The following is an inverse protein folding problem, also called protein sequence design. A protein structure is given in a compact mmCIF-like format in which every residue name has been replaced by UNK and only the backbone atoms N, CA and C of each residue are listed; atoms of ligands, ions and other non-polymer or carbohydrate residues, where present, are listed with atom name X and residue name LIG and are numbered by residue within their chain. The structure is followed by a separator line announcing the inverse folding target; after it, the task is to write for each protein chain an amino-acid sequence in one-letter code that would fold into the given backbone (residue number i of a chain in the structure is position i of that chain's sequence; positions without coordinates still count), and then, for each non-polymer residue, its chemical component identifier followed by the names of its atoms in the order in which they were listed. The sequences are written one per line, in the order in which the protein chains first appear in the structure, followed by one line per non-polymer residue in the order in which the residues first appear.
data_IF_824558327315
#
_entry.id   IF_824558327315
#
_cell.length_a   1.000
_cell.length_b   1.000
_cell.length_c   1.000
_cell.angle_alpha   90.00
_cell.angle_beta   90.00
_cell.angle_gamma   90.00
#
_symmetry.space_group_name_H-M   'P 1'
#
loop_
_entity.id
_entity.type
_entity.pdbx_description
1 polymer ?
#
# COMPACT_ATOMS: atom_id res chain seq x y z
N UNK A 1 10.84 35.40 -12.65
CA UNK A 1 9.66 34.73 -12.85
C UNK A 1 9.26 35.09 -11.85
N UNK A 2 8.01 36.54 -11.55
CA UNK A 2 7.64 37.27 -10.53
C UNK A 2 6.56 36.61 -10.30
N UNK A 3 6.35 35.61 -9.12
CA UNK A 3 5.24 34.29 -9.00
C UNK A 3 4.18 35.36 -8.17
N UNK A 4 3.08 35.90 -8.83
CA UNK A 4 1.94 36.58 -8.64
C UNK A 4 1.27 35.70 -7.05
N UNK A 5 2.21 35.63 -6.05
CA UNK A 5 1.09 35.37 -4.99
C UNK A 5 0.50 36.10 -3.92
N UNK A 6 -0.77 36.25 -3.95
CA UNK A 6 -1.56 37.11 -3.07
C UNK A 6 -0.97 36.87 -1.52
N UNK A 7 -1.33 38.08 -0.56
CA UNK A 7 -0.72 37.70 0.92
C UNK A 7 -1.64 36.74 1.68
N UNK A 8 -0.84 35.57 2.06
CA UNK A 8 -1.57 34.86 2.92
C UNK A 8 -1.05 34.74 4.66
N UNK A 9 -1.83 34.45 5.36
CA UNK A 9 -1.56 34.59 6.73
C UNK A 9 -0.61 33.04 7.06
N UNK A 10 0.73 33.44 7.75
CA UNK A 10 1.74 32.18 8.02
C UNK A 10 1.66 31.45 8.86
N UNK A 11 0.73 32.53 9.90
CA UNK A 11 0.44 32.11 11.59
C UNK A 11 -0.46 30.57 11.45
N UNK A 12 -1.35 30.38 10.30
CA UNK A 12 -2.80 29.62 10.19
C UNK A 12 -1.29 28.25 10.02
N UNK A 13 -2.15 27.29 11.04
CA UNK A 13 -1.38 25.75 10.65
C UNK A 13 -2.74 25.08 9.97
N UNK A 14 -2.53 23.88 9.24
CA UNK A 14 -3.89 23.27 8.94
C UNK A 14 -2.91 21.34 8.57
N UNK A 15 -3.93 20.36 8.81
CA UNK A 15 -3.15 19.39 8.89
C UNK A 15 -2.89 18.71 7.32
N UNK A 16 -3.67 19.55 6.18
CA UNK A 16 -3.10 18.85 5.11
C UNK A 16 -2.01 20.13 4.70
N UNK A 17 -1.80 21.15 5.23
CA UNK A 17 -0.90 22.03 4.49
C UNK A 17 -1.70 23.64 4.51
N UNK A 18 -0.57 24.23 3.72
CA UNK A 18 -1.75 25.84 3.58
C UNK A 18 -1.30 26.08 1.90
N UNK A 19 -1.50 27.59 1.96
CA UNK A 19 -1.49 28.13 0.63
C UNK A 19 -0.12 28.18 0.31
N UNK A 20 0.57 27.26 -0.99
CA UNK A 20 1.12 26.96 -1.98
C UNK A 20 2.42 26.18 -1.26
N UNK A 21 2.03 25.42 -0.85
CA UNK A 21 3.08 24.66 0.45
C UNK A 21 4.38 23.71 -0.62
N UNK A 22 5.30 23.62 -0.35
CA UNK A 22 6.28 23.12 -0.94
C UNK A 22 7.54 23.00 0.38
N UNK A 23 7.25 21.88 1.02
CA UNK A 23 7.96 21.96 2.63
C UNK A 23 9.66 21.56 1.52
N UNK A 24 10.65 21.51 1.75
CA UNK A 24 12.24 21.24 1.75
C UNK A 24 12.14 20.10 1.61
N UNK A 25 11.40 19.08 2.36
CA UNK A 25 11.79 17.67 2.95
C UNK A 25 10.58 16.85 2.37
N UNK A 26 9.87 17.42 1.30
CA UNK A 26 8.75 16.53 0.64
C UNK A 26 8.84 14.87 0.43
N UNK A 27 10.33 14.64 -0.32
CA UNK A 27 11.02 13.38 -0.99
C UNK A 27 11.25 12.75 0.51
N UNK A 28 11.41 13.09 1.11
CA UNK A 28 11.90 12.26 2.56
C UNK A 28 10.47 11.58 3.25
N UNK A 29 9.69 12.59 3.66
CA UNK A 29 8.72 12.30 4.03
C UNK A 29 8.17 11.89 3.57
N UNK A 30 7.28 11.70 2.09
CA UNK A 30 7.03 10.58 1.71
C UNK A 30 7.49 9.32 1.45
N UNK A 31 8.71 9.23 1.80
CA UNK A 31 9.07 8.20 1.70
C UNK A 31 8.86 7.38 2.70
N UNK A 32 8.78 7.86 4.30
CA UNK A 32 8.57 7.28 5.46
C UNK A 32 7.70 7.15 5.09
N UNK A 33 6.64 7.75 4.66
CA UNK A 33 5.14 7.32 5.21
C UNK A 33 4.87 5.98 4.06
N UNK A 34 5.50 6.37 3.06
CA UNK A 34 5.17 4.76 1.67
C UNK A 34 5.74 3.53 2.36
N UNK A 35 6.73 3.71 3.47
CA UNK A 35 7.72 2.90 4.00
C UNK A 35 6.89 2.25 5.02
N UNK A 36 6.17 3.07 5.70
CA UNK A 36 5.32 2.57 7.22
C UNK A 36 3.84 2.33 6.78
N UNK A 37 3.60 2.43 5.50
CA UNK A 37 2.39 1.58 5.10
C UNK A 37 2.38 0.80 4.00
N UNK A 38 3.44 0.34 3.38
CA UNK A 38 4.15 -0.91 3.03
C UNK A 38 3.99 -1.60 3.88
N UNK A 39 4.91 -1.69 5.38
CA UNK A 39 5.23 -2.92 6.02
C UNK A 39 3.74 -3.55 6.89
N UNK A 40 2.66 -2.24 6.88
CA UNK A 40 1.43 -2.80 7.48
C UNK A 40 0.96 -3.64 6.19
N UNK A 41 0.89 -3.01 5.33
CA UNK A 41 0.18 -3.56 3.87
C UNK A 41 0.63 -5.01 4.23
N UNK A 42 2.04 -5.11 4.33
CA UNK A 42 2.77 -6.92 3.99
C UNK A 42 2.50 -7.58 5.15
N UNK A 43 2.41 -7.31 6.18
CA UNK A 43 2.06 -7.89 7.07
C UNK A 43 0.38 -8.22 7.24
N UNK A 44 -0.45 -7.90 6.39
CA UNK A 44 -1.88 -7.50 6.78
C UNK A 44 -2.42 -8.71 5.62
N UNK A 45 -1.48 -8.93 4.16
CA UNK A 45 -1.32 -9.33 3.04
C UNK A 45 -1.22 -10.91 3.58
N UNK A 46 0.42 -11.06 4.45
CA UNK A 46 0.87 -12.37 4.92
C UNK A 46 -0.35 -12.57 6.12
N UNK A 47 -0.78 -12.43 6.67
CA UNK A 47 -1.91 -13.01 7.81
C UNK A 47 -2.90 -13.52 6.89
N UNK A 48 -3.49 -12.81 5.68
CA UNK A 48 -4.52 -12.94 4.94
C UNK A 48 -4.23 -13.87 4.10
N UNK A 49 -3.45 -14.10 3.45
CA UNK A 49 -3.10 -15.26 2.59
C UNK A 49 -2.99 -16.25 3.17
N UNK A 50 -1.73 -16.21 5.00
CA UNK A 50 -2.10 -17.54 5.92
C UNK A 50 -3.45 -17.76 5.89
N UNK A 51 -4.63 -17.27 6.02
CA UNK A 51 -5.53 -18.04 6.72
C UNK A 51 -6.66 -17.89 5.97
N UNK A 52 -6.57 -17.53 4.79
CA UNK A 52 -7.32 -18.02 3.51
C UNK A 52 -7.69 -19.16 3.04
N UNK A 53 -9.04 -19.40 3.16
CA UNK A 53 -8.85 -20.98 2.59
C UNK A 53 -10.22 -20.98 1.99
N UNK A 54 -9.99 -21.74 0.96
CA UNK A 54 -11.37 -22.09 -0.11
C UNK A 54 -11.84 -23.70 -0.76
N UNK A 55 -13.15 -23.77 -0.15
CA UNK A 55 -13.56 -25.22 -0.36
C UNK A 55 -13.95 -25.37 -1.59
N UNK A 56 -13.78 -24.91 -2.90
CA UNK A 56 -13.45 -24.78 -4.06
C UNK A 56 -12.42 -24.37 -4.77
N UNK A 57 -11.80 -25.35 -5.78
CA UNK A 57 -11.23 -24.74 -6.41
C UNK A 57 -11.50 -23.58 -7.50
N UNK A 58 -10.77 -22.37 -7.99
CA UNK A 58 -11.47 -21.55 -9.03
C UNK A 58 -11.33 -22.19 -10.30
N UNK A 59 -12.14 -22.11 -11.05
CA UNK A 59 -12.61 -22.77 -12.35
C UNK A 59 -11.30 -21.85 -13.67
N UNK A 60 -11.83 -20.57 -12.72
CA UNK A 60 -10.37 -19.78 -13.85
C UNK A 60 -9.45 -18.96 -13.19
N UNK A 61 -8.44 -18.37 -14.08
CA UNK A 61 -7.39 -18.19 -13.21
C UNK A 61 -7.46 -16.57 -12.89
N UNK A 62 -7.28 -16.71 -11.88
CA UNK A 62 -7.16 -15.47 -10.66
C UNK A 62 -5.78 -14.91 -10.04
N UNK A 63 -5.21 -13.69 -9.64
CA UNK A 63 -4.11 -13.12 -9.29
C UNK A 63 -3.70 -13.84 -8.06
N UNK A 64 -4.81 -14.36 -6.96
CA UNK A 64 -4.51 -14.92 -5.71
C UNK A 64 -4.23 -16.37 -5.83
N UNK A 65 -4.37 -16.81 -6.66
CA UNK A 65 -3.48 -18.23 -7.23
C UNK A 65 -1.87 -18.24 -6.58
N UNK A 66 -1.22 -17.20 -7.33
CA UNK A 66 -0.22 -16.98 -6.90
C UNK A 66 0.53 -17.11 -5.56
N UNK A 67 -0.22 -16.69 -4.45
CA UNK A 67 -0.02 -16.61 -3.03
C UNK A 67 -0.78 -17.76 -1.87
N UNK A 68 -1.84 -18.54 -2.61
CA UNK A 68 -2.68 -18.98 -2.10
C UNK A 68 -2.52 -20.38 -1.42
N UNK A 69 -2.13 -20.45 -0.09
CA UNK A 69 -1.41 -21.90 0.16
C UNK A 69 -1.77 -23.44 -0.14
N UNK A 70 -3.02 -23.52 -0.09
CA UNK A 70 -4.12 -24.35 -0.60
C UNK A 70 -3.80 -25.33 -2.08
N UNK A 71 -3.74 -24.47 -3.11
CA UNK A 71 -3.16 -24.49 -4.46
C UNK A 71 -1.82 -24.96 -4.65
N UNK A 72 -0.90 -24.42 -3.82
CA UNK A 72 0.19 -24.72 -3.79
C UNK A 72 0.48 -26.60 -3.56
N UNK A 73 -0.60 -26.27 -2.08
CA UNK A 73 -0.44 -28.38 -1.80
C UNK A 73 -0.87 -28.94 -2.47
N UNK A 74 -2.30 -28.56 -3.25
CA UNK A 74 -2.80 -29.21 -4.22
C UNK A 74 -1.89 -29.93 -5.02
N UNK A 75 -1.15 -28.63 -6.10
CA UNK A 75 -0.23 -28.90 -6.53
C UNK A 75 0.92 -29.95 -6.62
N UNK A 76 1.25 -29.85 -4.94
CA UNK A 76 2.63 -30.87 -4.57
C UNK A 76 2.09 -31.86 -5.02
N UNK A 77 0.68 -32.40 -3.90
CA UNK A 77 0.28 -33.52 -3.72
C UNK A 77 0.35 -34.31 -5.35
N UNK A 78 -0.96 -33.37 -6.32
CA UNK A 78 -0.79 -34.08 -8.10
C UNK A 78 0.43 -34.73 -8.18
N UNK A 79 1.59 -34.25 -8.21
CA UNK A 79 2.75 -34.47 -8.59
C UNK A 79 3.58 -35.83 -8.21
N UNK A 80 3.33 -36.13 -6.93
CA UNK A 80 3.78 -37.55 -6.13
C UNK A 80 2.40 -38.57 -6.59
#
# INVERSE_FOLDING_TARGET
MTENHQPFPKHVWSPSGGWWCQPRKWKSNTAICIAGISIIVFWVWKNSAEKEWRHHKPSKWIPSLLWSKELKEQSRNNQT
#
